data_IF_669881727626
#
_entry.id   IF_669881727626
#
_cell.length_a   1.000
_cell.length_b   1.000
_cell.length_c   1.000
_cell.angle_alpha   90.00
_cell.angle_beta   90.00
_cell.angle_gamma   90.00
#
_symmetry.space_group_name_H-M   'P 1'
#
loop_
_entity.id
_entity.type
_entity.pdbx_description
1 polymer ?
#
# COMPACT_ATOMS: atom_id res chain seq x y z
N UNK A 1 28.60 11.75 3.19
CA UNK A 1 28.40 11.08 4.28
C UNK A 1 28.84 11.07 5.32
N UNK A 2 30.16 12.29 5.40
CA UNK A 2 30.48 13.12 6.91
C UNK A 2 29.70 13.60 7.45
N UNK A 3 28.71 14.37 7.84
CA UNK A 3 28.45 15.24 8.26
C UNK A 3 27.10 14.68 9.01
N UNK A 4 26.34 13.89 8.22
CA UNK A 4 24.78 13.32 8.66
C UNK A 4 25.17 12.46 9.95
N UNK A 5 26.20 11.56 10.09
CA UNK A 5 26.51 10.90 10.86
C UNK A 5 27.15 12.18 12.55
N UNK A 6 27.94 12.72 12.21
CA UNK A 6 28.36 13.82 13.13
C UNK A 6 27.37 14.39 14.14
N UNK A 7 26.38 15.06 12.77
CA UNK A 7 25.02 15.36 13.75
C UNK A 7 24.05 14.97 14.44
N UNK A 8 24.36 13.48 13.66
CA UNK A 8 23.14 12.26 14.46
C UNK A 8 23.82 12.12 15.61
N UNK A 9 24.70 11.59 16.01
CA UNK A 9 25.94 11.08 16.62
C UNK A 9 25.99 12.65 17.69
N UNK A 10 25.45 13.73 17.57
CA UNK A 10 25.68 14.88 18.42
C UNK A 10 24.32 15.25 18.98
N UNK A 11 23.28 14.97 18.23
CA UNK A 11 21.82 14.80 18.90
C UNK A 11 21.56 13.76 19.68
N UNK A 12 22.07 12.60 19.82
CA UNK A 12 21.90 11.47 20.47
C UNK A 12 22.54 11.54 21.65
N UNK A 13 23.86 12.32 21.85
CA UNK A 13 24.62 12.90 23.32
C UNK A 13 23.77 13.98 24.00
N UNK A 14 22.44 14.97 23.49
CA UNK A 14 21.94 15.56 24.18
C UNK A 14 20.36 14.83 24.75
N UNK A 15 19.91 13.72 23.81
CA UNK A 15 18.69 13.48 23.45
C UNK A 15 18.90 11.89 23.50
N UNK A 16 18.92 11.32 24.53
CA UNK A 16 19.11 10.22 24.77
C UNK A 16 17.75 8.97 24.75
N UNK A 17 17.37 8.00 24.04
CA UNK A 17 16.31 7.45 23.84
C UNK A 17 15.43 8.37 22.76
N UNK A 18 15.65 9.07 22.39
CA UNK A 18 15.20 9.94 21.68
C UNK A 18 14.62 8.85 20.28
N UNK A 19 15.72 7.75 19.62
CA UNK A 19 15.75 7.25 18.75
C UNK A 19 14.57 5.86 18.99
N UNK A 20 14.34 5.51 19.55
CA UNK A 20 13.01 4.48 20.48
C UNK A 20 11.87 4.92 19.97
N UNK A 21 11.22 5.91 19.84
CA UNK A 21 10.51 6.46 18.91
C UNK A 21 9.52 5.84 17.90
N UNK A 22 9.08 5.67 17.28
CA UNK A 22 8.62 5.32 16.19
C UNK A 22 8.36 6.49 14.99
N UNK A 23 9.36 6.65 13.99
CA UNK A 23 9.70 7.47 13.50
C UNK A 23 10.64 8.76 13.38
N UNK A 24 11.44 8.65 14.79
CA UNK A 24 12.20 9.96 15.28
C UNK A 24 13.61 9.53 13.76
N UNK A 25 13.71 8.54 13.46
CA UNK A 25 14.88 8.68 12.30
C UNK A 25 14.58 9.07 11.60
N UNK A 26 13.47 9.23 11.02
CA UNK A 26 12.72 10.17 10.00
C UNK A 26 12.45 11.28 10.16
N UNK A 27 11.70 11.42 10.82
CA UNK A 27 11.38 13.15 11.46
C UNK A 27 13.21 13.64 11.90
N UNK A 28 14.27 13.50 12.03
CA UNK A 28 15.26 13.77 12.01
C UNK A 28 15.95 14.03 10.66
N UNK A 29 16.20 12.98 10.14
CA UNK A 29 16.89 12.77 8.64
C UNK A 29 16.07 13.80 7.58
N UNK A 30 14.72 14.18 7.61
CA UNK A 30 13.79 15.34 7.26
C UNK A 30 14.02 16.62 7.38
N UNK A 31 14.53 17.01 8.85
CA UNK A 31 14.65 18.06 9.79
C UNK A 31 16.22 18.87 9.45
N UNK A 32 16.83 17.32 9.31
CA UNK A 32 18.82 17.81 8.48
C UNK A 32 18.61 18.11 7.05
N UNK A 33 17.37 17.24 6.16
CA UNK A 33 17.66 17.95 5.09
C UNK A 33 17.20 18.92 4.43
N UNK A 34 16.07 19.74 5.30
CA UNK A 34 15.70 21.22 5.36
C UNK A 34 16.39 22.26 5.78
N UNK A 35 17.21 21.57 6.84
CA UNK A 35 18.29 22.70 7.15
C UNK A 35 19.64 22.77 6.27
N UNK A 36 19.78 21.78 5.57
CA UNK A 36 20.74 21.75 4.47
C UNK A 36 20.94 21.97 3.33
N UNK A 37 19.25 22.73 3.18
CA UNK A 37 18.96 23.08 2.10
C UNK A 37 18.80 21.73 0.45
N UNK A 38 18.76 20.95 1.39
CA UNK A 38 18.13 19.40 0.41
C UNK A 38 17.13 19.66 0.06
N UNK A 39 16.74 19.53 -1.07
CA UNK A 39 15.55 19.21 -1.25
C UNK A 39 14.53 17.59 -0.04
N UNK A 40 13.73 17.80 0.54
CA UNK A 40 13.21 16.93 1.69
C UNK A 40 13.88 15.60 0.86
N UNK A 41 14.47 14.46 1.31
CA UNK A 41 14.78 13.32 0.43
C UNK A 41 13.67 12.50 0.95
N UNK A 42 12.83 12.24 -0.40
CA UNK A 42 11.48 11.43 -0.13
C UNK A 42 12.09 10.01 1.19
N UNK A 43 11.39 9.98 2.07
CA UNK A 43 11.63 8.90 2.93
C UNK A 43 11.99 7.95 2.86
N UNK A 44 13.42 7.12 3.11
CA UNK A 44 13.98 6.00 2.31
C UNK A 44 12.90 5.15 2.04
N UNK A 45 12.35 5.52 0.99
CA UNK A 45 11.45 4.08 -0.14
C UNK A 45 12.58 2.99 -0.33
N UNK A 46 12.34 1.82 0.28
CA UNK A 46 12.72 0.92 -0.31
C UNK A 46 12.54 1.28 -2.18
N UNK A 47 13.59 0.17 -2.54
CA UNK A 47 13.50 0.78 -4.35
C UNK A 47 12.03 0.34 -4.93
N UNK A 48 11.32 1.02 -5.48
CA UNK A 48 10.26 0.60 -5.95
C UNK A 48 10.07 -0.43 -6.84
N UNK A 49 10.02 -1.50 -6.83
CA UNK A 49 10.24 -2.45 -7.67
C UNK A 49 8.86 -2.08 -9.06
N UNK A 50 8.45 -2.72 -10.45
CA UNK A 50 8.27 -2.22 -11.29
C UNK A 50 6.93 -3.23 -11.39
N UNK A 51 6.82 -4.59 -9.88
CA UNK A 51 5.35 -4.95 -9.35
C UNK A 51 5.20 -3.73 -8.73
N UNK A 52 5.32 -3.18 -7.53
CA UNK A 52 4.87 -1.74 -7.01
C UNK A 52 4.41 -1.33 -7.75
N UNK A 53 5.22 -0.44 -8.57
CA UNK A 53 4.31 0.37 -9.58
C UNK A 53 3.18 0.49 -10.38
N UNK A 54 3.20 -1.21 -10.72
CA UNK A 54 2.31 -1.49 -11.41
C UNK A 54 0.72 -1.82 -10.75
N UNK A 55 1.31 -1.99 -9.23
CA UNK A 55 0.31 -2.50 -8.02
C UNK A 55 -0.53 -1.08 -8.10
N UNK A 56 -0.20 0.00 -8.10
CA UNK A 56 -0.02 1.31 -7.62
C UNK A 56 -1.21 1.99 -8.91
N UNK A 57 -0.54 1.78 -10.07
CA UNK A 57 -1.27 2.33 -11.10
C UNK A 57 -2.56 1.19 -10.95
N UNK A 58 -2.62 -0.09 -11.28
CA UNK A 58 -3.84 -0.93 -11.19
C UNK A 58 -4.62 -0.56 -9.73
N UNK A 59 -4.15 0.06 -9.29
CA UNK A 59 -5.38 0.24 -7.76
C UNK A 59 -5.88 1.85 -7.98
N UNK A 60 -4.89 2.92 -8.60
CA UNK A 60 -5.51 4.17 -9.06
C UNK A 60 -6.68 4.13 -9.71
N UNK A 61 -6.62 3.32 -10.41
CA UNK A 61 -7.65 2.96 -11.81
C UNK A 61 -8.83 2.57 -11.24
N UNK A 62 -8.97 1.59 -10.22
CA UNK A 62 -9.67 0.53 -10.02
C UNK A 62 -10.71 1.66 -8.06
N UNK A 63 -9.57 2.32 -8.00
CA UNK A 63 -10.18 2.46 -6.25
C UNK A 63 -10.32 4.11 -6.58
N UNK A 64 -9.91 4.82 -7.58
CA UNK A 64 -9.29 6.43 -7.62
C UNK A 64 -8.25 6.90 -6.55
N UNK A 65 -8.08 8.32 -6.79
CA UNK A 65 -7.45 8.87 -6.23
C UNK A 65 -8.15 10.66 -5.30
N UNK A 66 -7.85 10.61 -3.90
CA UNK A 66 -8.21 11.70 -3.59
C UNK A 66 -7.14 12.29 -2.53
N UNK A 67 -6.64 13.23 -2.72
CA UNK A 67 -5.72 13.88 -1.53
C UNK A 67 -6.28 14.08 -0.10
N UNK A 68 -7.29 14.22 -0.10
CA UNK A 68 -8.43 14.40 1.12
C UNK A 68 -8.92 13.29 1.47
N UNK A 69 -9.97 13.34 2.72
CA UNK A 69 -10.27 12.38 3.57
C UNK A 69 -12.00 12.69 3.11
N UNK A 70 -12.24 11.68 2.27
CA UNK A 70 -13.55 11.39 2.06
C UNK A 70 -14.63 9.94 2.48
N UNK A 71 -15.74 10.15 2.35
CA UNK A 71 -16.99 9.04 2.40
C UNK A 71 -16.94 7.97 1.10
N UNK A 72 -16.43 6.92 1.38
CA UNK A 72 -16.34 6.08 0.03
C UNK A 72 -18.32 5.66 -0.28
N UNK A 73 -18.51 5.38 -1.56
CA UNK A 73 -20.25 4.51 -1.44
C UNK A 73 -20.76 4.10 -0.38
N UNK A 74 -19.78 3.66 0.80
CA UNK A 74 -20.31 2.30 1.51
C UNK A 74 -20.74 3.40 3.19
N UNK A 75 -19.99 4.63 2.77
CA UNK A 75 -19.58 5.55 4.38
C UNK A 75 -19.26 5.84 4.74
N UNK A 76 -17.75 4.70 4.62
CA UNK A 76 -16.76 4.51 5.17
C UNK A 76 -15.32 5.86 4.87
N UNK A 77 -14.67 6.32 5.75
CA UNK A 77 -13.57 6.86 5.54
C UNK A 77 -12.44 6.60 5.22
N UNK A 78 -11.90 7.20 3.86
CA UNK A 78 -11.03 6.69 2.74
C UNK A 78 -10.51 7.76 2.33
N UNK A 79 -8.76 7.92 1.97
CA UNK A 79 -8.10 8.96 1.57
C UNK A 79 -7.03 8.38 0.58
N UNK A 80 -6.13 8.95 0.02
CA UNK A 80 -5.06 9.02 -1.05
C UNK A 80 -5.80 8.32 -2.44
N UNK A 81 -4.76 6.98 -2.60
CA UNK A 81 -5.03 5.60 -3.30
C UNK A 81 -6.23 4.97 -2.39
N UNK A 82 -7.14 4.79 -2.03
CA UNK A 82 -8.34 4.07 -1.75
C UNK A 82 -8.08 3.34 -0.19
N UNK A 83 -7.40 3.86 0.34
CA UNK A 83 -6.46 3.49 2.17
C UNK A 83 -8.11 4.36 2.69
N UNK A 84 -8.45 2.36 3.63
CA UNK A 84 -9.42 2.79 4.41
C UNK A 84 -8.80 3.87 5.54
N UNK A 85 -9.18 4.03 6.60
CA UNK A 85 -9.35 5.12 7.48
C UNK A 85 -10.05 5.01 8.63
N UNK A 86 -11.23 4.07 7.94
CA UNK A 86 -12.44 4.21 9.21
C UNK A 86 -12.27 3.42 10.21
N UNK A 87 -11.69 3.83 11.52
CA UNK A 87 -12.28 3.06 12.75
C UNK A 87 -12.87 1.93 12.60
N UNK A 88 -14.44 1.75 12.47
CA UNK A 88 -15.67 1.02 12.43
C UNK A 88 -15.07 -0.32 11.49
N UNK A 89 -14.10 -0.23 10.69
CA UNK A 89 -13.57 -0.93 9.94
C UNK A 89 -12.37 -1.77 10.08
N UNK A 90 -11.43 -1.21 10.90
CA UNK A 90 -10.47 -1.13 11.36
C UNK A 90 -9.67 -0.48 10.61
N UNK A 91 -9.78 0.30 9.84
CA UNK A 91 -9.02 1.18 9.05
C UNK A 91 -8.73 2.46 10.16
N UNK A 92 -7.25 2.64 9.66
CA UNK A 92 -6.42 3.59 10.33
C UNK A 92 -5.14 4.33 9.73
N UNK A 93 -4.55 5.28 9.85
CA UNK A 93 -3.30 5.84 9.62
C UNK A 93 -2.45 5.10 10.87
N UNK A 94 -1.11 4.37 10.52
CA UNK A 94 -0.50 3.85 11.87
C UNK A 94 0.30 5.42 12.32
N UNK A 95 0.74 5.20 13.75
CA UNK A 95 1.54 5.77 14.28
C UNK A 95 2.95 6.62 13.65
N UNK A 96 3.45 5.18 12.68
CA UNK A 96 4.57 5.29 11.89
C UNK A 96 4.34 6.33 10.70
N UNK A 97 3.20 5.88 10.18
CA UNK A 97 2.56 6.51 9.29
C UNK A 97 2.25 7.64 9.12
N UNK A 98 1.44 8.32 10.20
CA UNK A 98 1.04 9.75 10.91
C UNK A 98 2.76 10.47 10.92
N UNK A 99 3.48 10.02 12.17
CA UNK A 99 5.22 10.87 11.99
C UNK A 99 5.37 11.20 10.96
N UNK A 100 5.21 10.11 9.84
CA UNK A 100 6.09 10.62 8.38
C UNK A 100 5.16 11.88 8.01
N UNK A 101 4.19 11.53 7.94
CA UNK A 101 3.30 12.59 7.31
C UNK A 101 3.25 14.51 8.02
N UNK A 102 3.53 14.07 9.36
CA UNK A 102 3.78 15.26 9.83
C UNK A 102 4.95 16.06 10.10
N UNK A 103 5.98 15.00 9.73
CA UNK A 103 7.33 15.53 9.64
C UNK A 103 7.49 16.14 8.14
N UNK A 104 7.17 15.47 7.18
CA UNK A 104 7.03 16.82 5.93
C UNK A 104 5.79 17.66 5.75
N UNK A 105 4.92 17.91 6.67
CA UNK A 105 3.94 19.16 6.51
C UNK A 105 3.75 18.74 8.38
N UNK A 106 4.98 19.94 8.96
CA UNK A 106 4.30 20.07 10.64
C UNK A 106 2.98 21.17 11.07
N UNK A 107 2.61 21.51 9.70
CA UNK A 107 1.61 23.03 10.41
C UNK A 107 0.63 21.76 10.57
N UNK A 108 0.19 20.37 10.24
CA UNK A 108 -0.58 19.29 10.49
C UNK A 108 -0.46 19.31 12.23
N UNK A 109 0.17 19.61 12.54
CA UNK A 109 0.40 19.22 14.19
C UNK A 109 -0.88 19.72 15.25
N UNK A 110 -1.41 17.92 15.63
CA UNK A 110 -2.87 18.31 16.64
C UNK A 110 -4.23 18.51 15.50
N UNK A 111 -3.50 18.60 14.27
CA UNK A 111 -4.74 17.88 13.74
C UNK A 111 -5.12 16.96 13.11
N UNK A 112 -6.42 16.66 13.06
CA UNK A 112 -6.71 15.01 12.60
C UNK A 112 -6.17 14.58 11.23
N UNK A 113 -5.89 13.60 10.62
CA UNK A 113 -5.50 13.22 9.59
C UNK A 113 -6.50 13.16 8.46
N UNK A 114 -8.11 13.29 9.55
CA UNK A 114 -9.04 13.84 8.43
C UNK A 114 -8.76 14.93 7.65
N UNK A 115 -8.01 16.13 8.14
CA UNK A 115 -8.06 17.32 7.74
C UNK A 115 -6.61 17.77 6.60
N UNK A 116 -6.23 16.11 6.51
CA UNK A 116 -4.82 16.66 5.58
C UNK A 116 -5.10 16.74 4.65
N UNK A 117 -4.33 17.01 3.71
CA UNK A 117 -4.65 17.34 1.23
C UNK A 117 -3.36 16.01 1.60
N UNK A 118 -3.14 15.22 1.03
CA UNK A 118 -1.62 14.59 1.36
C UNK A 118 -1.31 14.68 -0.22
N UNK A 119 0.06 14.68 -0.04
CA UNK A 119 0.88 15.15 -1.34
C UNK A 119 0.99 13.84 -2.34
N UNK A 120 1.29 13.67 -3.27
CA UNK A 120 1.88 12.57 -4.24
C UNK A 120 2.17 11.86 -4.17
N UNK A 121 3.79 11.75 -3.28
CA UNK A 121 4.72 10.89 -2.46
C UNK A 121 4.02 10.49 -1.14
N UNK A 122 3.09 11.12 -0.21
CA UNK A 122 2.51 10.49 0.79
C UNK A 122 1.72 9.75 0.13
N UNK A 123 0.54 9.76 -1.04
CA UNK A 123 -0.45 8.63 -1.32
C UNK A 123 0.52 7.54 -1.41
N UNK A 124 1.48 7.73 -2.08
CA UNK A 124 2.15 6.72 -2.77
C UNK A 124 2.66 6.13 -1.59
N UNK A 125 3.63 6.68 -0.51
CA UNK A 125 3.98 6.06 0.82
C UNK A 125 2.99 5.04 1.31
N UNK A 126 1.91 5.40 1.64
CA UNK A 126 1.06 4.97 2.08
C UNK A 126 0.36 3.75 1.50
N UNK A 127 -0.15 4.38 -0.20
CA UNK A 127 -0.06 2.80 -0.46
C UNK A 127 0.87 1.45 -0.37
N UNK A 128 2.20 1.91 -0.46
CA UNK A 128 2.68 1.33 -0.53
C UNK A 128 3.35 0.30 0.60
N UNK A 129 3.29 0.87 1.71
CA UNK A 129 3.07 0.49 3.05
C UNK A 129 1.25 -0.44 3.03
N UNK A 130 0.62 -0.17 2.60
CA UNK A 130 -0.63 -1.05 2.49
C UNK A 130 -0.50 -2.46 1.90
N UNK A 131 0.00 -2.48 0.18
CA UNK A 131 1.11 -3.21 -0.71
C UNK A 131 1.75 -4.53 0.18
N UNK A 132 2.76 -3.82 1.07
CA UNK A 132 3.50 -4.68 1.61
C UNK A 132 2.68 -5.45 2.42
N UNK A 133 2.21 -4.84 3.36
CA UNK A 133 0.77 -5.24 4.18
C UNK A 133 0.37 -6.94 3.74
N UNK A 134 -0.45 -6.19 2.60
CA UNK A 134 -1.25 -7.52 1.82
C UNK A 134 0.13 -8.61 1.50
N UNK A 135 0.96 -8.26 0.64
CA UNK A 135 1.98 -8.66 -0.37
C UNK A 135 2.89 -9.85 0.92
N UNK A 136 2.72 -9.10 2.30
CA UNK A 136 3.76 -10.40 3.19
C UNK A 136 3.00 -11.61 3.69
N UNK A 137 1.56 -11.39 3.52
CA UNK A 137 0.79 -12.43 3.68
C UNK A 137 0.74 -13.12 2.60
N UNK A 138 0.17 -13.04 1.24
CA UNK A 138 0.09 -13.65 0.35
C UNK A 138 1.28 -14.57 -0.53
N UNK A 139 2.09 -14.02 -0.43
CA UNK A 139 3.81 -13.92 -0.81
C UNK A 139 3.87 -16.05 -0.63
N UNK A 140 3.35 -16.06 0.73
CA UNK A 140 3.56 -17.23 1.51
C UNK A 140 3.22 -18.16 0.59
N UNK A 141 1.81 -17.74 0.37
CA UNK A 141 0.70 -18.88 -0.57
C UNK A 141 1.17 -19.70 -1.81
N UNK A 142 1.05 -21.25 -1.92
CA UNK A 142 1.35 -21.70 -3.11
C UNK A 142 1.00 -21.14 -4.61
N UNK A 143 -0.02 -20.55 -4.30
CA UNK A 143 -1.00 -20.33 -5.74
C UNK A 143 0.28 -18.79 -5.89
N UNK A 144 0.50 -17.47 -5.18
CA UNK A 144 1.32 -16.87 -5.52
C UNK A 144 2.79 -16.97 -5.85
N UNK A 145 3.50 -18.39 -5.39
CA UNK A 145 4.66 -19.03 -6.05
C UNK A 145 4.45 -19.05 -6.74
N UNK A 146 3.73 -20.01 -7.82
CA UNK A 146 3.07 -20.95 -8.92
C UNK A 146 3.02 -19.55 -9.60
N UNK A 147 2.67 -18.30 -9.62
CA UNK A 147 2.42 -17.50 -10.50
C UNK A 147 4.18 -16.76 -10.98
N UNK A 148 5.25 -17.18 -10.45
CA UNK A 148 6.35 -17.04 -10.12
C UNK A 148 6.79 -15.46 -10.42
N UNK A 149 7.02 -14.75 -11.77
CA UNK A 149 7.62 -13.56 -12.05
C UNK A 149 6.64 -13.05 -13.08
N UNK A 150 5.60 -13.64 -13.32
CA UNK A 150 4.44 -12.57 -13.90
C UNK A 150 3.70 -11.62 -13.71
N UNK A 151 3.65 -10.29 -13.23
CA UNK A 151 3.27 -9.25 -12.62
C UNK A 151 2.25 -8.87 -12.71
N UNK A 152 1.41 -9.32 -13.69
CA UNK A 152 -0.02 -9.16 -14.39
C UNK A 152 -0.69 -9.96 -13.53
N UNK A 153 -0.41 -11.04 -13.51
CA UNK A 153 -1.24 -12.14 -12.04
C UNK A 153 -0.90 -12.10 -10.91
N UNK A 154 0.43 -11.53 -10.24
CA UNK A 154 0.87 -10.91 -9.35
C UNK A 154 0.08 -9.69 -8.75
N UNK A 155 -0.14 -8.64 -9.78
CA UNK A 155 -1.27 -7.34 -9.61
C UNK A 155 -2.53 -7.94 -9.31
N UNK A 156 -3.08 -8.81 -10.39
CA UNK A 156 -4.28 -9.42 -9.99
C UNK A 156 -4.46 -9.77 -8.66
N UNK A 157 -4.02 -11.11 -8.16
CA UNK A 157 -3.93 -11.47 -7.01
C UNK A 157 -3.70 -10.66 -5.56
N UNK A 158 -3.15 -9.35 -5.61
CA UNK A 158 -2.95 -8.34 -5.18
C UNK A 158 -4.27 -7.31 -5.05
N UNK A 159 -4.99 -7.11 -6.28
CA UNK A 159 -6.29 -6.50 -6.55
C UNK A 159 -7.07 -7.07 -5.66
N UNK A 160 -6.89 -8.56 -5.97
CA UNK A 160 -8.13 -9.23 -5.15
C UNK A 160 -8.32 -9.25 -3.52
N UNK A 161 -6.81 -9.10 -2.78
CA UNK A 161 -6.59 -9.48 -1.65
C UNK A 161 -6.96 -8.34 -0.76
N UNK A 162 -6.64 -6.47 -1.71
CA UNK A 162 -7.08 -5.25 -1.41
C UNK A 162 -8.33 -5.18 -1.07
N UNK A 163 -9.40 -5.82 -1.83
CA UNK A 163 -11.18 -5.71 -2.32
C UNK A 163 -11.48 -6.90 -1.17
N UNK A 164 -10.99 -7.68 -0.85
CA UNK A 164 -11.61 -9.03 -0.21
C UNK A 164 -10.96 -8.98 1.01
N UNK A 165 -10.16 -8.76 1.60
CA UNK A 165 -9.03 -8.76 2.69
C UNK A 165 -7.87 -10.49 2.29
N UNK A 166 -6.78 -10.25 2.93
CA UNK A 166 -6.33 -11.41 2.63
C UNK A 166 -7.11 -12.69 2.95
N UNK A 167 -7.57 -12.62 4.13
CA UNK A 167 -8.88 -14.35 4.56
C UNK A 167 -9.70 -14.04 3.71
N UNK A 168 -10.47 -12.86 3.00
CA UNK A 168 -11.94 -13.13 2.55
C UNK A 168 -11.30 -13.67 0.72
N UNK A 169 -9.87 -13.64 0.22
CA UNK A 169 -9.23 -14.25 -0.61
C UNK A 169 -9.06 -15.79 -0.76
N UNK A 170 -8.26 -15.67 0.67
CA UNK A 170 -8.10 -17.62 0.90
C UNK A 170 -9.20 -18.18 0.91
N UNK A 171 -10.34 -17.42 0.73
CA UNK A 171 -11.97 -18.31 0.83
C UNK A 171 -12.00 -19.09 -0.62
N UNK A 172 -11.30 -18.79 -1.54
CA UNK A 172 -11.19 -19.08 -3.35
C UNK A 172 -10.23 -20.14 -3.27
N UNK A 173 -10.57 -21.48 -2.45
CA UNK A 173 -9.89 -21.87 -2.15
C UNK A 173 -9.46 -23.12 -3.93
N UNK A 174 -10.70 -23.33 -4.35
CA UNK A 174 -10.98 -24.24 -5.52
C UNK A 174 -9.90 -23.23 -7.10
N UNK A 175 -10.16 -21.67 -6.79
CA UNK A 175 -9.48 -20.75 -8.05
C UNK A 175 -8.20 -21.00 -7.48
N UNK A 176 -7.57 -20.93 -6.41
CA UNK A 176 -6.41 -20.76 -5.97
C UNK A 176 -5.33 -21.49 -5.93
N UNK A 177 -5.83 -23.03 -5.87
CA UNK A 177 -5.71 -24.65 -6.06
C UNK A 177 -5.23 -24.52 -7.71
N UNK A 178 -6.80 -23.76 -8.87
CA UNK A 178 -6.19 -23.94 -9.89
C UNK A 178 -4.88 -23.03 -10.49
N UNK A 179 -5.05 -22.15 -9.96
CA UNK A 179 -3.65 -20.64 -9.99
C UNK A 179 -2.12 -21.76 -9.30
N UNK A 180 -2.74 -22.21 -8.60
CA UNK A 180 -1.09 -23.28 -7.54
C UNK A 180 -0.90 -24.27 -9.28
N UNK A 181 -1.59 -25.50 -9.52
CA UNK A 181 -1.45 -25.73 -10.74
C UNK A 181 -1.17 -25.15 -12.16
N UNK A 182 -1.50 -23.86 -12.13
CA UNK A 182 -0.67 -23.58 -13.26
C UNK A 182 -2.24 -23.52 -14.27
N UNK A 183 -3.20 -23.77 -13.82
CA UNK A 183 -4.50 -23.63 -14.71
C UNK A 183 -5.29 -22.27 -14.69
N UNK A 184 -4.32 -21.57 -15.48
CA UNK A 184 -4.77 -20.20 -14.95
C UNK A 184 -6.26 -19.73 -16.09
N UNK A 185 -6.59 -20.30 -16.77
CA UNK A 185 -7.64 -20.31 -17.49
C UNK A 185 -8.94 -20.66 -16.90
N UNK A 186 -8.87 -21.94 -16.71
CA UNK A 186 -9.35 -22.21 -15.33
C UNK A 186 -10.18 -21.65 -14.23
N UNK A 187 -8.87 -21.04 -13.33
CA UNK A 187 -8.62 -20.03 -12.32
C UNK A 187 -9.57 -19.27 -12.74
N UNK A 188 -9.48 -18.87 -13.61
CA UNK A 188 -10.42 -17.22 -14.32
C UNK A 188 -11.85 -17.62 -14.10
N UNK A 189 -11.74 -18.70 -14.95
CA UNK A 189 -13.47 -19.13 -14.71
C UNK A 189 -13.90 -19.43 -14.05
N UNK A 190 -13.12 -20.11 -12.39
CA UNK A 190 -13.58 -20.10 -11.60
C UNK A 190 -13.91 -18.95 -10.83
N UNK A 191 -12.82 -17.85 -10.66
CA UNK A 191 -13.05 -17.07 -10.03
C UNK A 191 -14.45 -15.88 -10.03
N UNK A 192 -14.96 -16.09 -11.52
CA UNK A 192 -15.74 -15.50 -12.43
C UNK A 192 -17.52 -16.21 -11.78
N UNK A 193 -17.31 -17.21 -11.32
CA UNK A 193 -18.32 -17.77 -10.73
C UNK A 193 -18.84 -17.54 -9.20
N UNK A 194 -17.74 -16.28 -9.04
CA UNK A 194 -18.44 -15.96 -7.32
C UNK A 194 -19.34 -15.13 -7.11
N UNK A 195 -19.69 -14.99 -6.23
CA UNK A 195 -20.37 -13.51 -5.22
C UNK A 195 -19.27 -12.15 -5.37
N UNK A 196 -18.36 -12.40 -4.97
CA UNK A 196 -17.71 -11.18 -5.43
C UNK A 196 -17.55 -10.67 -6.91
N UNK A 197 -17.57 -11.83 -8.20
CA UNK A 197 -17.91 -11.13 -9.36
C UNK A 197 -19.36 -10.91 -9.92
N UNK A 198 -20.31 -11.24 -9.29
CA UNK A 198 -21.63 -11.02 -9.24
C UNK A 198 -21.68 -9.04 -8.88
N UNK A 199 -20.66 -9.27 -7.90
CA UNK A 199 -21.11 -7.79 -7.44
C UNK A 199 -20.20 -6.35 -7.84
N UNK A 200 -19.00 -6.84 -8.50
CA UNK A 200 -18.55 -5.85 -8.78
C UNK A 200 -18.05 -6.72 -10.29
N UNK A 201 -18.84 -6.80 -11.36
CA UNK A 201 -18.70 -7.53 -12.79
C UNK A 201 -17.68 -6.98 -13.69
N UNK A 202 -17.59 -5.53 -13.92
CA UNK A 202 -16.39 -4.98 -14.56
C UNK A 202 -14.45 -4.98 -13.87
N UNK A 203 -14.73 -4.74 -12.54
CA UNK A 203 -13.44 -5.33 -11.85
C UNK A 203 -13.04 -6.57 -11.87
N UNK A 204 -14.19 -7.44 -11.87
CA UNK A 204 -13.86 -8.89 -11.81
C UNK A 204 -13.27 -9.30 -13.21
N UNK A 205 -13.93 -8.98 -14.11
CA UNK A 205 -13.52 -9.72 -15.30
C UNK A 205 -12.24 -9.12 -15.69
N UNK A 206 -11.84 -7.72 -15.58
CA UNK A 206 -10.39 -7.07 -16.16
C UNK A 206 -9.70 -8.12 -14.72
N UNK A 207 -9.65 -8.31 -13.76
CA UNK A 207 -8.57 -8.73 -12.71
C UNK A 207 -8.38 -10.05 -13.07
N UNK A 208 -9.86 -11.02 -13.57
CA UNK A 208 -9.63 -12.35 -13.76
C UNK A 208 -8.77 -12.59 -15.26
N UNK A 209 -9.04 -11.54 -16.10
CA UNK A 209 -8.53 -11.26 -17.96
C UNK A 209 -6.83 -11.20 -17.36
N UNK A 210 -6.21 -10.96 -16.26
CA UNK A 210 -5.33 -10.90 -16.14
C UNK A 210 -4.12 -11.70 -15.25
N UNK A 211 -5.54 -13.10 -14.69
CA UNK A 211 -4.91 -14.03 -14.01
C UNK A 211 -4.90 -15.42 -15.42
N UNK A 212 -5.63 -15.49 -16.35
CA UNK A 212 -5.77 -15.88 -17.45
C UNK A 212 -5.03 -15.58 -17.91
N UNK A 213 -4.71 -14.34 -18.73
CA UNK A 213 -3.60 -14.22 -19.97
C UNK A 213 -2.22 -13.84 -19.07
N UNK A 214 -1.90 -13.33 -18.11
CA UNK A 214 -0.75 -12.82 -17.74
C UNK A 214 -0.07 -11.68 -18.18
N UNK A 215 -1.20 -10.68 -18.85
CA UNK A 215 -1.04 -9.54 -19.80
C UNK A 215 -1.93 -8.80 -18.77
N UNK A 216 -1.68 -7.38 -18.74
CA UNK A 216 -2.32 -6.16 -18.48
C UNK A 216 -3.66 -6.09 -18.99
N UNK A 217 -4.87 -5.88 -18.73
CA UNK A 217 -6.06 -6.09 -19.45
C UNK A 217 -6.63 -4.10 -19.77
#
# INVERSE_FOLDING_TARGET
>A
MSDRKHVFDTVNRYADGIWNKPGAIVAFDAALDKLLGLEPTPVPTKPVSDFDKAVIAHLRDEEGVRPEAYRDHLGYWTIGIGRLIDPRKGGRITPEEDAILLANDPSRQGKSWRQYVLTEPEMNMLKLNDIERFVSVISKWPAWKAVGDNIPRKVALTSMAFQLGADGLAKFKNSLRMVEQGRFADAADNFMKSKWARQTPERAGRVTQMIRTGLFS
#
